data_IF_707256845016
#
_entry.id   IF_707256845016
#
_cell.length_a   1.000
_cell.length_b   1.000
_cell.length_c   1.000
_cell.angle_alpha   90.00
_cell.angle_beta   90.00
_cell.angle_gamma   90.00
#
_symmetry.space_group_name_H-M   'P 1'
#
loop_
_entity.id
_entity.type
_entity.pdbx_description
1 polymer ?
#
# COMPACT_ATOMS: atom_id res chain seq x y z
N UNK A 1 -10.40 -3.32 16.23
CA UNK A 1 -9.49 -2.35 16.96
C UNK A 1 -8.19 -2.08 16.28
N UNK A 2 -7.65 -0.81 15.39
CA UNK A 2 -6.64 -0.81 14.57
C UNK A 2 -5.55 -0.89 15.50
N UNK A 3 -4.71 -1.26 15.11
CA UNK A 3 -3.25 -1.71 15.87
C UNK A 3 -2.52 -0.29 15.78
N UNK A 4 -2.24 0.85 16.78
CA UNK A 4 -1.20 1.88 16.76
C UNK A 4 0.11 1.11 16.63
N UNK A 5 1.04 2.10 16.07
CA UNK A 5 2.17 2.35 16.62
C UNK A 5 2.84 2.96 16.95
N UNK A 6 3.93 3.33 17.72
CA UNK A 6 4.41 4.32 18.43
C UNK A 6 5.90 4.96 17.60
N UNK A 7 6.01 6.33 17.31
CA UNK A 7 6.70 6.91 16.93
C UNK A 7 7.41 8.18 17.62
N UNK A 8 8.61 8.53 17.18
CA UNK A 8 9.56 9.56 17.54
C UNK A 8 9.04 11.09 17.50
N UNK A 9 10.05 11.55 18.48
CA UNK A 9 9.61 13.08 17.64
C UNK A 9 10.68 13.07 16.28
N UNK A 10 11.00 12.50 15.79
CA UNK A 10 11.69 13.28 14.28
C UNK A 10 10.88 12.85 13.43
N UNK A 11 10.07 11.44 13.62
CA UNK A 11 8.99 11.02 12.44
C UNK A 11 7.62 11.33 12.03
N UNK A 12 7.62 12.49 13.71
CA UNK A 12 6.17 12.64 13.59
C UNK A 12 5.57 13.08 12.00
N UNK A 13 4.29 12.74 11.76
CA UNK A 13 3.11 13.22 10.37
C UNK A 13 2.05 14.05 11.09
N UNK A 14 1.53 14.64 10.00
CA UNK A 14 0.39 15.02 10.44
C UNK A 14 -0.93 14.52 10.76
N UNK A 15 -1.34 14.76 11.95
CA UNK A 15 -2.54 13.52 12.42
C UNK A 15 -2.31 12.99 13.61
N UNK A 16 -0.64 12.46 13.80
CA UNK A 16 -0.18 11.97 14.65
C UNK A 16 -1.02 12.51 16.32
N UNK A 17 -0.83 11.47 17.28
CA UNK A 17 -0.80 11.61 18.97
C UNK A 17 -0.33 11.86 19.18
N UNK A 18 -0.07 12.93 19.63
CA UNK A 18 0.99 13.16 21.01
C UNK A 18 0.39 13.27 22.07
N UNK A 19 1.25 12.35 23.05
CA UNK A 19 1.11 12.24 24.48
C UNK A 19 2.14 12.86 24.87
N UNK A 20 1.92 14.24 26.00
CA UNK A 20 2.71 15.01 27.28
C UNK A 20 3.36 14.10 28.40
N UNK A 21 4.48 14.24 28.80
CA UNK A 21 5.07 13.75 29.62
C UNK A 21 4.05 14.63 31.08
N UNK A 22 3.84 13.57 31.96
CA UNK A 22 2.46 14.31 33.11
C UNK A 22 1.32 14.62 32.43
N UNK A 23 1.03 14.23 31.07
CA UNK A 23 -0.44 14.83 31.10
C UNK A 23 -1.63 13.30 30.91
N UNK A 24 -2.95 13.18 31.07
CA UNK A 24 -3.47 12.39 30.28
C UNK A 24 -4.34 12.88 29.00
N UNK A 25 -3.98 14.21 28.79
CA UNK A 25 -4.23 14.90 27.41
C UNK A 25 -4.18 13.97 26.31
N UNK A 26 -4.54 13.88 25.08
CA UNK A 26 -4.05 13.56 23.68
C UNK A 26 -4.06 14.64 22.91
N UNK A 27 -2.87 15.34 22.35
CA UNK A 27 -3.04 16.12 21.06
C UNK A 27 -2.58 15.85 20.26
N UNK A 28 -3.22 16.35 18.65
CA UNK A 28 -2.88 16.17 17.68
C UNK A 28 -1.93 16.96 16.72
N UNK A 29 -0.56 16.61 16.66
CA UNK A 29 0.43 16.85 15.62
C UNK A 29 0.05 17.46 14.34
N UNK A 30 0.21 19.26 13.76
CA UNK A 30 -0.49 19.45 12.94
C UNK A 30 0.96 19.92 12.28
N UNK A 31 1.88 20.52 12.62
CA UNK A 31 3.06 20.66 11.55
C UNK A 31 4.38 20.87 12.48
N UNK A 32 5.06 21.38 12.49
CA UNK A 32 6.56 21.76 12.81
C UNK A 32 6.49 22.85 12.84
N UNK A 33 7.19 23.72 13.57
CA UNK A 33 7.21 25.26 13.47
C UNK A 33 8.75 25.92 13.24
N UNK A 34 9.48 26.99 13.02
CA UNK A 34 10.59 27.28 12.56
C UNK A 34 11.30 27.22 14.01
N UNK A 35 11.35 26.17 14.91
CA UNK A 35 11.82 25.75 15.92
C UNK A 35 11.74 24.51 16.20
N UNK A 36 12.63 23.69 16.07
CA UNK A 36 12.82 22.48 16.00
C UNK A 36 12.51 21.41 16.97
N UNK A 37 12.62 22.14 18.19
CA UNK A 37 12.35 21.68 19.97
C UNK A 37 11.31 21.87 19.98
N UNK A 38 10.10 22.73 18.80
CA UNK A 38 8.70 23.11 19.24
C UNK A 38 7.60 22.41 17.61
N UNK A 39 6.56 22.06 18.47
CA UNK A 39 5.45 21.43 17.34
C UNK A 39 3.88 22.06 17.36
N UNK A 40 3.67 22.39 16.48
CA UNK A 40 2.07 22.88 16.42
C UNK A 40 1.52 21.54 16.68
N UNK A 41 0.24 21.63 18.12
CA UNK A 41 -0.58 20.94 17.20
C UNK A 41 -1.91 21.50 18.16
N UNK A 42 -3.32 20.61 17.56
CA UNK A 42 -4.41 20.67 17.76
C UNK A 42 -5.25 19.93 19.17
N UNK A 43 -6.24 19.98 19.45
CA UNK A 43 -7.11 19.62 20.46
C UNK A 43 -6.78 19.78 22.08
N UNK A 44 -7.18 19.05 22.46
CA UNK A 44 -7.14 18.96 23.92
C UNK A 44 -8.55 19.25 24.89
N UNK A 45 -9.16 18.03 25.65
CA UNK A 45 -10.47 17.92 25.95
C UNK A 45 -10.62 19.46 27.34
N UNK A 46 -11.58 19.55 27.08
CA UNK A 46 -12.13 20.37 28.19
C UNK A 46 -11.94 20.01 29.69
N UNK A 47 -10.36 20.05 30.10
CA UNK A 47 -9.98 19.58 31.38
C UNK A 47 -8.74 20.26 31.63
N UNK A 48 -8.63 20.89 32.60
CA UNK A 48 -7.76 21.83 33.31
C UNK A 48 -6.07 20.40 33.09
N UNK A 49 -4.96 21.67 33.36
CA UNK A 49 -3.80 21.28 33.50
C UNK A 49 -3.14 20.39 32.70
N UNK A 50 -2.33 20.77 31.39
CA UNK A 50 -1.14 20.90 31.10
C UNK A 50 -0.20 22.00 30.59
N UNK A 51 1.14 22.35 30.52
CA UNK A 51 2.28 23.17 30.39
C UNK A 51 2.05 23.71 28.76
N UNK A 52 0.85 24.27 28.89
CA UNK A 52 0.73 24.65 27.24
C UNK A 52 1.51 26.33 27.15
N UNK A 53 2.17 26.52 26.26
CA UNK A 53 3.01 27.64 25.83
C UNK A 53 2.22 27.98 24.72
N UNK A 54 1.76 29.62 24.60
CA UNK A 54 1.00 29.71 23.20
C UNK A 54 2.22 30.31 22.53
N UNK A 55 2.15 30.02 20.81
CA UNK A 55 3.01 30.41 20.03
C UNK A 55 1.93 31.19 19.28
N UNK A 56 3.04 32.62 18.79
CA UNK A 56 2.41 33.53 17.65
C UNK A 56 3.50 33.49 16.32
N UNK A 57 2.38 33.30 15.76
CA UNK A 57 2.86 33.42 14.18
C UNK A 57 2.90 35.01 13.73
N UNK A 58 3.79 35.58 13.42
CA UNK A 58 3.61 37.03 13.22
C UNK A 58 2.89 36.92 11.79
N UNK A 59 1.54 38.12 12.50
CA UNK A 59 1.02 38.42 11.62
C UNK A 59 -0.10 37.39 10.05
N UNK A 60 -1.32 37.54 9.95
CA UNK A 60 -2.49 37.96 11.39
C UNK A 60 -1.87 37.03 12.87
N UNK A 61 -1.80 37.70 13.60
CA UNK A 61 -1.72 37.00 14.64
C UNK A 61 -3.00 35.67 15.28
N UNK A 62 -2.16 34.72 14.71
CA UNK A 62 -2.86 33.23 14.84
C UNK A 62 -2.63 32.60 16.42
N UNK A 63 -2.79 32.36 16.66
CA UNK A 63 -2.96 31.53 18.60
C UNK A 63 -2.46 30.21 17.93
N UNK A 64 -1.88 29.24 18.61
CA UNK A 64 -1.66 28.00 17.80
C UNK A 64 -1.07 26.99 18.86
N UNK A 65 -1.59 25.95 19.40
CA UNK A 65 -0.62 24.84 20.57
C UNK A 65 0.86 24.63 20.15
N UNK A 66 1.72 25.17 21.15
CA UNK A 66 2.85 24.21 21.41
C UNK A 66 3.05 23.14 22.11
N UNK A 67 3.44 21.94 21.89
CA UNK A 67 4.40 21.09 22.31
C UNK A 67 6.17 21.23 22.59
N UNK A 68 6.44 21.29 23.28
CA UNK A 68 7.96 21.18 23.54
C UNK A 68 8.69 19.68 23.30
N UNK A 69 9.87 19.31 23.20
CA UNK A 69 10.50 18.16 22.45
C UNK A 69 10.70 17.66 23.75
N UNK A 70 11.04 18.95 24.87
CA UNK A 70 11.21 18.05 26.84
C UNK A 70 9.96 17.38 26.99
N UNK A 71 9.07 17.74 26.99
CA UNK A 71 7.63 17.53 27.28
C UNK A 71 6.95 16.68 26.61
N UNK A 72 7.77 16.00 25.60
CA UNK A 72 7.20 15.11 24.64
C UNK A 72 7.42 14.15 25.38
N UNK A 73 6.88 13.10 25.79
CA UNK A 73 6.84 11.88 25.60
C UNK A 73 6.97 10.64 24.61
N UNK A 74 5.81 10.54 23.74
CA UNK A 74 5.88 9.90 22.68
C UNK A 74 4.94 10.29 21.59
N UNK A 75 4.37 9.53 20.52
CA UNK A 75 3.60 9.70 19.50
C UNK A 75 2.64 8.43 18.93
N UNK A 76 1.66 8.57 19.02
CA UNK A 76 1.03 7.10 18.55
C UNK A 76 0.79 7.66 17.06
N UNK A 77 0.63 6.81 15.99
CA UNK A 77 -0.47 6.38 14.74
C UNK A 77 -0.63 5.40 14.44
N UNK A 78 -2.19 5.36 13.69
CA UNK A 78 -2.79 4.19 12.93
C UNK A 78 -1.45 3.33 12.40
N UNK A 79 -1.30 1.89 12.53
CA UNK A 79 -0.47 1.31 11.72
C UNK A 79 -0.81 1.31 10.56
N UNK A 80 0.03 1.27 9.63
CA UNK A 80 -0.37 1.56 8.21
C UNK A 80 -1.10 0.17 8.05
N UNK A 81 -2.12 0.40 7.49
CA UNK A 81 -3.21 -0.21 7.16
C UNK A 81 -1.99 -1.23 6.27
N UNK A 82 -1.88 -2.46 6.77
CA UNK A 82 -1.11 -3.49 5.74
C UNK A 82 -1.64 -3.23 4.16
N UNK A 83 -1.23 -3.10 3.09
CA UNK A 83 -1.78 -2.99 1.69
C UNK A 83 -2.54 -3.87 1.63
N UNK A 84 -3.76 -4.30 1.15
CA UNK A 84 -4.57 -5.24 1.12
C UNK A 84 -3.69 -5.83 0.37
N UNK A 85 -2.86 -7.18 0.02
CA UNK A 85 -2.17 -8.14 -0.97
C UNK A 85 -3.45 -7.68 -1.75
N UNK A 86 -2.51 -7.19 -3.41
CA UNK A 86 -3.56 -6.73 -4.25
C UNK A 86 -4.10 -7.82 -4.67
N UNK A 87 -5.64 -8.15 -4.34
CA UNK A 87 -6.33 -8.97 -4.61
C UNK A 87 -6.20 -9.39 -6.14
N UNK A 88 -5.71 -10.54 -6.04
CA UNK A 88 -5.05 -10.81 -7.88
C UNK A 88 -6.36 -11.67 -8.06
N UNK A 89 -7.15 -10.89 -8.52
CA UNK A 89 -8.51 -10.51 -9.31
C UNK A 89 -8.24 -11.69 -10.33
N UNK A 90 -9.29 -12.70 -10.91
CA UNK A 90 -9.28 -12.87 -12.25
C UNK A 90 -9.90 -11.77 -12.88
N UNK A 91 -9.15 -11.34 -14.08
CA UNK A 91 -9.81 -10.55 -15.21
C UNK A 91 -11.08 -11.20 -15.67
N UNK A 92 -11.76 -9.92 -16.02
CA UNK A 92 -13.72 -10.39 -16.21
C UNK A 92 -13.37 -10.62 -17.72
N UNK A 93 -12.77 -9.78 -18.36
CA UNK A 93 -12.41 -10.28 -19.73
C UNK A 93 -11.58 -10.91 -20.30
N UNK A 94 -11.23 -11.57 -21.19
CA UNK A 94 -10.72 -11.89 -22.00
C UNK A 94 -9.32 -10.69 -22.68
N UNK A 95 -7.94 -10.92 -23.16
CA UNK A 95 -7.04 -10.36 -23.22
C UNK A 95 -5.86 -10.25 -22.67
N UNK A 96 -5.17 -9.66 -22.72
CA UNK A 96 -3.88 -9.54 -21.79
C UNK A 96 -3.37 -8.58 -20.77
N UNK A 97 -2.69 -9.38 -20.26
CA UNK A 97 -2.64 -8.84 -18.67
C UNK A 97 -1.21 -8.97 -18.04
N UNK A 98 -0.32 -8.32 -17.66
CA UNK A 98 0.28 -8.25 -16.96
C UNK A 98 0.78 -8.60 -15.55
N UNK A 99 1.60 -9.60 -15.00
CA UNK A 99 1.85 -9.81 -13.50
C UNK A 99 2.89 -9.86 -13.44
N UNK A 100 3.17 -9.26 -11.99
CA UNK A 100 4.47 -8.75 -11.32
C UNK A 100 4.75 -10.27 -10.25
N UNK A 101 5.59 -10.98 -10.84
CA UNK A 101 5.94 -11.95 -9.84
C UNK A 101 7.12 -11.63 -9.30
N UNK A 102 7.55 -12.72 -8.39
CA UNK A 102 8.59 -12.61 -7.31
C UNK A 102 9.56 -14.11 -7.76
N UNK A 103 10.66 -13.76 -8.12
CA UNK A 103 11.23 -14.77 -8.21
C UNK A 103 13.06 -14.86 -7.33
N UNK A 104 12.57 -15.51 -6.26
CA UNK A 104 13.55 -15.52 -5.07
C UNK A 104 13.72 -14.09 -4.65
N UNK A 105 15.01 -13.57 -5.22
CA UNK A 105 15.42 -12.40 -4.27
C UNK A 105 14.86 -10.97 -5.35
N UNK A 106 14.40 -11.25 -6.29
CA UNK A 106 14.25 -10.59 -7.98
C UNK A 106 12.87 -10.66 -8.14
N UNK A 107 12.37 -9.31 -9.07
CA UNK A 107 10.88 -8.82 -8.76
C UNK A 107 10.52 -9.22 -10.69
N UNK A 108 10.07 -9.95 -11.61
CA UNK A 108 9.79 -9.35 -13.04
C UNK A 108 8.29 -9.26 -13.49
N UNK A 109 8.14 -9.17 -14.49
CA UNK A 109 7.01 -8.63 -14.99
C UNK A 109 6.77 -10.44 -16.07
N UNK A 110 5.33 -10.86 -16.15
CA UNK A 110 5.32 -11.86 -16.63
C UNK A 110 4.27 -11.58 -17.55
N UNK A 111 3.71 -11.64 -18.54
CA UNK A 111 2.08 -11.13 -19.71
C UNK A 111 1.82 -12.95 -19.59
N UNK A 112 -0.07 -12.26 -19.63
CA UNK A 112 -0.70 -13.28 -19.20
C UNK A 112 -1.73 -13.13 -20.60
N UNK A 113 -2.04 -14.16 -20.72
CA UNK A 113 -2.87 -13.76 -21.85
C UNK A 113 -4.30 -14.77 -21.04
N UNK A 114 -5.71 -13.81 -21.15
CA UNK A 114 -7.18 -14.90 -20.65
C UNK A 114 -7.88 -15.11 -22.04
N UNK A 115 -8.08 -16.22 -22.63
CA UNK A 115 -8.85 -16.44 -24.01
C UNK A 115 -9.45 -17.68 -23.49
N UNK A 116 -10.76 -17.47 -24.26
CA UNK A 116 -12.03 -18.32 -24.65
C UNK A 116 -11.32 -19.88 -25.43
N UNK A 117 -11.64 -20.84 -24.79
CA UNK A 117 -10.91 -21.76 -25.75
C UNK A 117 -12.03 -22.47 -26.89
N UNK A 118 -11.56 -22.07 -28.28
CA UNK A 118 -12.38 -22.63 -29.10
C UNK A 118 -12.60 -24.09 -29.10
N UNK A 119 -14.19 -24.63 -29.50
CA UNK A 119 -14.41 -25.96 -29.09
C UNK A 119 -13.24 -26.84 -29.81
N UNK A 120 -12.38 -26.30 -30.65
CA UNK A 120 -11.89 -27.60 -32.07
C UNK A 120 -10.72 -27.62 -31.63
N UNK A 121 -9.45 -27.59 -30.89
CA UNK A 121 -8.15 -27.64 -30.67
C UNK A 121 -7.39 -28.44 -29.56
N UNK A 122 -8.67 -28.77 -28.91
CA UNK A 122 -7.99 -29.62 -27.82
C UNK A 122 -8.51 -30.85 -27.65
N UNK A 123 -8.13 -32.40 -27.78
CA UNK A 123 -9.12 -33.08 -27.63
C UNK A 123 -8.88 -33.88 -25.89
N UNK A 124 -8.66 -32.86 -25.31
CA UNK A 124 -8.22 -32.87 -23.59
C UNK A 124 -9.50 -32.39 -22.67
N UNK A 125 -9.95 -31.62 -23.20
CA UNK A 125 -11.48 -30.75 -22.59
C UNK A 125 -12.33 -30.68 -23.13
N UNK A 126 -13.66 -31.04 -22.05
CA UNK A 126 -15.18 -31.26 -22.53
C UNK A 126 -15.92 -30.20 -22.48
N UNK A 127 -17.33 -29.84 -23.17
CA UNK A 127 -17.51 -29.19 -24.09
C UNK A 127 -18.13 -27.94 -23.06
N UNK A 128 -17.88 -28.22 -22.24
CA UNK A 128 -18.68 -26.96 -20.94
C UNK A 128 -18.17 -26.16 -19.92
N UNK A 129 -16.64 -25.84 -20.07
CA UNK A 129 -16.46 -25.41 -18.62
C UNK A 129 -14.73 -24.45 -18.97
N UNK A 130 -14.76 -23.15 -18.93
CA UNK A 130 -13.65 -22.20 -18.13
C UNK A 130 -12.75 -21.69 -19.17
N UNK A 131 -12.81 -20.29 -18.86
CA UNK A 131 -11.61 -19.65 -19.20
C UNK A 131 -10.43 -19.94 -19.21
N UNK A 132 -9.56 -20.11 -19.87
CA UNK A 132 -8.04 -20.83 -20.04
C UNK A 132 -6.84 -19.52 -20.33
N UNK A 133 -6.03 -19.52 -19.41
CA UNK A 133 -4.91 -18.62 -19.47
C UNK A 133 -3.39 -19.61 -19.87
N UNK A 134 -3.16 -18.75 -20.80
CA UNK A 134 -2.03 -18.96 -21.20
C UNK A 134 -0.84 -17.71 -21.24
N UNK A 135 0.19 -18.18 -19.83
CA UNK A 135 0.99 -17.37 -19.52
C UNK A 135 2.49 -17.76 -20.55
N UNK A 136 2.90 -16.30 -20.92
CA UNK A 136 4.06 -16.27 -21.39
C UNK A 136 4.97 -15.35 -20.57
N UNK A 137 6.19 -15.94 -20.21
CA UNK A 137 7.36 -15.62 -19.59
C UNK A 137 8.50 -15.14 -20.43
N UNK A 138 8.88 -14.04 -20.20
CA UNK A 138 10.36 -13.24 -20.39
C UNK A 138 11.52 -14.45 -19.85
N UNK A 139 12.03 -15.46 -19.95
CA UNK A 139 13.38 -16.35 -19.68
C UNK A 139 13.58 -17.76 -20.29
N UNK A 140 14.03 -18.50 -19.88
CA UNK A 140 14.31 -19.86 -20.14
C UNK A 140 13.22 -21.32 -20.12
N UNK A 141 12.04 -20.78 -20.02
CA UNK A 141 11.03 -21.56 -19.54
C UNK A 141 9.90 -20.96 -20.82
N UNK A 142 10.51 -20.22 -21.49
CA UNK A 142 9.38 -20.31 -23.01
C UNK A 142 9.11 -21.30 -23.82
N UNK A 143 8.84 -22.35 -23.55
CA UNK A 143 8.67 -23.37 -24.42
C UNK A 143 7.37 -24.31 -23.73
N UNK A 144 6.84 -24.13 -22.75
CA UNK A 144 5.67 -24.36 -22.26
C UNK A 144 4.76 -23.51 -21.93
N UNK A 145 3.64 -23.28 -23.15
CA UNK A 145 2.70 -22.51 -22.42
C UNK A 145 1.16 -23.63 -21.86
N UNK A 146 1.24 -24.18 -20.96
CA UNK A 146 -0.14 -24.31 -20.84
C UNK A 146 -1.08 -24.08 -20.69
N UNK A 147 -2.11 -24.59 -21.31
CA UNK A 147 -3.58 -23.58 -21.08
C UNK A 147 -3.88 -24.55 -19.72
N UNK A 148 -4.07 -23.45 -18.78
CA UNK A 148 -4.30 -23.91 -17.66
C UNK A 148 -5.93 -22.85 -16.98
N UNK A 149 -6.58 -22.85 -15.88
CA UNK A 149 -7.67 -22.33 -15.56
C UNK A 149 -6.85 -20.93 -14.52
N UNK A 150 -7.60 -20.34 -13.59
CA UNK A 150 -7.07 -19.18 -13.19
C UNK A 150 -6.62 -20.48 -11.46
N UNK A 151 -7.19 -20.68 -11.56
CA UNK A 151 -7.06 -22.03 -9.63
C UNK A 151 -5.34 -22.32 -10.29
N UNK A 152 -5.45 -23.16 -11.39
CA UNK A 152 -4.16 -24.06 -11.89
C UNK A 152 -3.35 -23.04 -11.68
N UNK A 153 -3.05 -21.59 -12.36
CA UNK A 153 -2.20 -20.79 -12.44
C UNK A 153 -1.82 -20.09 -11.55
N UNK A 154 -2.44 -20.11 -10.54
CA UNK A 154 -2.56 -20.00 -8.94
C UNK A 154 -1.99 -20.92 -7.98
N UNK A 155 -1.94 -22.14 -8.32
CA UNK A 155 -1.02 -23.36 -8.02
C UNK A 155 0.46 -23.40 -8.56
N UNK A 156 0.21 -22.94 -9.40
CA UNK A 156 1.56 -22.97 -10.14
C UNK A 156 2.30 -22.23 -10.15
N UNK A 157 1.47 -20.67 -9.50
CA UNK A 157 2.83 -19.69 -9.05
C UNK A 157 2.79 -19.67 -7.30
N UNK A 158 2.35 -20.92 -6.66
CA UNK A 158 2.98 -20.64 -5.36
C UNK A 158 4.67 -20.32 -5.27
N UNK A 159 5.53 -21.05 -5.75
CA UNK A 159 7.07 -21.23 -5.81
C UNK A 159 7.00 -19.48 -6.32
N UNK A 160 6.71 -18.99 -7.46
CA UNK A 160 6.96 -17.71 -7.86
C UNK A 160 5.72 -16.90 -7.33
N UNK A 161 5.74 -16.13 -6.52
CA UNK A 161 4.17 -15.72 -6.11
C UNK A 161 4.06 -14.00 -7.14
N UNK A 162 2.77 -13.69 -7.73
CA UNK A 162 1.87 -13.07 -8.24
C UNK A 162 1.74 -12.09 -7.15
N UNK A 163 2.19 -10.95 -7.13
CA UNK A 163 2.14 -9.36 -6.08
C UNK A 163 1.29 -8.70 -6.66
N UNK A 164 1.34 -8.26 -7.78
CA UNK A 164 0.08 -7.58 -8.67
C UNK A 164 -0.34 -8.20 -9.89
N UNK A 165 -1.69 -7.85 -10.10
CA UNK A 165 -2.03 -8.17 -11.86
C UNK A 165 -2.40 -6.45 -12.54
N UNK A 166 -1.97 -6.79 -13.67
CA UNK A 166 -2.57 -5.09 -14.36
C UNK A 166 -3.58 -5.59 -15.39
N UNK A 167 -4.26 -4.87 -16.21
CA UNK A 167 -4.15 -4.84 -17.51
C UNK A 167 -3.80 -4.61 -18.63
N UNK A 168 -3.60 -4.78 -19.59
CA UNK A 168 -2.15 -4.44 -20.83
C UNK A 168 -2.18 -3.06 -20.66
N UNK A 169 -3.61 -2.14 -20.70
CA UNK A 169 -3.64 -0.61 -20.79
C UNK A 169 -3.09 0.08 -19.50
N UNK A 170 -2.91 -0.35 -18.50
CA UNK A 170 -2.53 -0.01 -17.02
C UNK A 170 -0.78 -0.16 -17.43
N UNK A 171 -0.85 -1.17 -17.32
CA UNK A 171 0.51 -1.95 -17.14
C UNK A 171 1.77 -1.05 -18.87
N UNK A 172 0.94 -0.58 -19.96
CA UNK A 172 1.73 -0.03 -21.16
C UNK A 172 1.53 1.50 -20.65
N UNK A 173 0.64 2.20 -19.59
CA UNK A 173 0.60 3.37 -19.49
C UNK A 173 1.22 3.62 -18.41
N UNK A 174 1.90 2.42 -17.37
CA UNK A 174 2.97 2.98 -16.36
C UNK A 174 4.25 2.75 -16.85
N UNK A 175 4.30 2.06 -18.05
CA UNK A 175 5.40 1.67 -18.41
C UNK A 175 5.67 2.82 -19.10
N UNK A 176 5.11 3.52 -20.14
CA UNK A 176 5.14 5.00 -20.86
C UNK A 176 5.35 5.81 -19.84
N UNK A 177 4.99 6.15 -18.47
CA UNK A 177 5.87 6.98 -17.03
C UNK A 177 6.99 6.90 -16.68
N UNK A 178 7.55 5.64 -17.43
CA UNK A 178 8.95 5.02 -15.97
C UNK A 178 8.52 4.58 -14.82
N UNK A 179 6.92 4.28 -14.92
CA UNK A 179 6.74 3.40 -13.37
C UNK A 179 6.78 2.22 -14.13
N UNK A 180 8.03 1.15 -13.80
CA UNK A 180 7.83 -0.11 -13.41
C UNK A 180 8.01 -0.90 -12.36
#
# INVERSE_FOLDING_TARGET
MSKKIRVGWDDLEPGDLIHVKGSTNTYKFKSRTDWASMIKVEGGGVGISATWKLGVEKEPASMFLVVYEDDFAYATRPAPKKKPRPSIVEPILPGECWARIRFGSQTGWGRIIKRYAPHSDSWLFGPDDKALYQASWCGTLAGLHPWMTWEELLQASKQTPILELLSAEEYYTRKAKGQS
#
